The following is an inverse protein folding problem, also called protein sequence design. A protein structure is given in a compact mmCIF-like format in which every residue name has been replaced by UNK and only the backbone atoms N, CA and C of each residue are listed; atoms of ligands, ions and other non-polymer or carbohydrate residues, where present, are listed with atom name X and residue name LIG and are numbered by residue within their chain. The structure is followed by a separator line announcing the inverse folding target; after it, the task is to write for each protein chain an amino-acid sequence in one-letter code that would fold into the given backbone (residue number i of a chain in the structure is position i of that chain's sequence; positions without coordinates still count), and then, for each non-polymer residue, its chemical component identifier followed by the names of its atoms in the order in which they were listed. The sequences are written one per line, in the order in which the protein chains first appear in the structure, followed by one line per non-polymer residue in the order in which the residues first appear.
data_IF_620433581864
#
_entry.id   IF_620433581864
#
_cell.length_a   1.000
_cell.length_b   1.000
_cell.length_c   1.000
_cell.angle_alpha   90.00
_cell.angle_beta   90.00
_cell.angle_gamma   90.00
#
_symmetry.space_group_name_H-M   'P 1'
#
loop_
_entity.id
_entity.type
_entity.pdbx_description
1 polymer ?
#
# COMPACT_ATOMS: atom_id res chain seq x y z
N UNK A 1 -6.95 39.11 -2.03
CA UNK A 1 -6.59 38.42 -1.50
C UNK A 1 -5.62 38.28 -0.59
N UNK A 2 -5.97 39.03 0.85
CA UNK A 2 -4.78 39.46 1.33
C UNK A 2 -4.23 38.24 2.03
N UNK A 3 -3.09 37.83 1.62
CA UNK A 3 -2.62 36.41 1.74
C UNK A 3 -2.59 36.13 3.32
N UNK A 4 -3.02 35.14 4.14
CA UNK A 4 -2.60 34.98 5.22
C UNK A 4 -1.51 34.38 5.24
N UNK A 5 -0.84 35.80 6.21
CA UNK A 5 1.02 35.14 6.20
C UNK A 5 1.14 34.18 7.42
N UNK A 6 0.46 33.66 8.20
CA UNK A 6 0.76 32.89 9.15
C UNK A 6 -0.44 31.88 8.67
N UNK A 7 -0.01 30.74 8.64
CA UNK A 7 -0.32 29.35 7.86
C UNK A 7 -0.59 28.52 9.48
N UNK A 8 0.64 29.01 10.45
CA UNK A 8 0.89 27.92 11.57
C UNK A 8 0.61 28.36 12.42
N UNK A 9 -0.36 29.07 12.76
CA UNK A 9 -0.82 29.73 14.42
C UNK A 9 -2.42 29.17 13.98
N UNK A 10 -2.67 28.55 14.97
CA UNK A 10 -4.32 27.61 14.95
C UNK A 10 -5.37 28.76 14.71
N UNK A 11 -6.39 28.58 14.22
CA UNK A 11 -7.86 29.77 14.62
C UNK A 11 -7.97 29.64 15.81
N UNK A 12 -8.86 30.70 15.82
CA UNK A 12 -9.28 31.20 17.44
C UNK A 12 -9.82 30.46 17.68
N UNK A 13 -10.24 30.26 19.29
CA UNK A 13 -11.28 29.66 19.98
C UNK A 13 -12.51 30.39 20.02
N UNK A 14 -12.60 31.14 19.29
CA UNK A 14 -13.83 32.25 19.49
C UNK A 14 -14.49 32.29 18.23
N UNK A 15 -13.98 31.72 17.49
CA UNK A 15 -14.80 31.28 15.73
C UNK A 15 -15.29 29.65 16.29
N UNK A 16 -16.46 29.38 15.95
CA UNK A 16 -17.02 28.25 16.40
C UNK A 16 -16.79 27.60 15.15
N UNK A 17 -16.08 26.13 15.66
CA UNK A 17 -15.99 24.84 14.61
C UNK A 17 -17.40 24.12 14.20
N UNK A 18 -17.22 23.87 13.44
CA UNK A 18 -18.75 23.21 12.39
C UNK A 18 -18.58 21.85 11.98
N UNK A 19 -16.94 21.94 12.36
CA UNK A 19 -17.10 20.29 11.61
C UNK A 19 -15.96 19.70 11.92
N UNK A 20 -15.65 18.66 12.11
CA UNK A 20 -13.95 17.24 12.63
C UNK A 20 -14.27 16.61 11.46
N UNK A 21 -13.32 16.30 11.16
CA UNK A 21 -12.52 15.02 10.70
C UNK A 21 -11.44 14.72 10.84
N UNK A 22 -11.02 13.52 11.17
CA UNK A 22 -9.69 12.67 12.06
C UNK A 22 -9.52 11.38 11.15
N UNK A 23 -7.78 11.48 10.93
CA UNK A 23 -7.66 10.23 10.16
C UNK A 23 -6.20 9.98 10.93
N UNK A 24 -5.54 8.38 10.51
CA UNK A 24 -4.06 8.06 11.02
C UNK A 24 -3.69 8.22 9.97
N UNK A 25 -2.46 8.93 9.54
CA UNK A 25 -0.97 8.69 8.89
C UNK A 25 -0.53 7.51 9.22
N UNK A 26 -0.50 6.59 8.23
CA UNK A 26 -0.18 5.35 8.11
C UNK A 26 1.50 5.01 6.96
N UNK A 27 2.65 4.70 7.55
CA UNK A 27 3.83 4.08 7.00
C UNK A 27 3.54 2.62 6.42
N UNK A 28 3.11 2.18 5.36
CA UNK A 28 3.06 1.08 4.75
C UNK A 28 4.45 0.35 4.95
N UNK A 29 5.00 -0.33 5.97
CA UNK A 29 6.03 -0.98 6.09
C UNK A 29 5.71 -2.14 4.87
N UNK A 30 5.07 -3.12 5.35
CA UNK A 30 4.97 -4.32 4.35
C UNK A 30 3.18 -4.04 3.98
N UNK A 31 2.75 -5.01 2.99
CA UNK A 31 1.48 -4.61 2.26
C UNK A 31 0.20 -4.76 3.73
N UNK A 32 1.07 -5.81 5.06
CA UNK A 32 0.17 -6.09 6.13
C UNK A 32 0.37 -5.16 7.00
N UNK A 33 1.32 -4.50 7.50
CA UNK A 33 2.16 -4.21 8.53
C UNK A 33 2.10 -2.73 8.27
N UNK A 34 1.30 -2.03 8.92
CA UNK A 34 1.52 -0.52 8.92
C UNK A 34 1.78 0.29 9.90
N UNK A 35 2.98 1.31 10.22
CA UNK A 35 3.17 1.88 11.47
C UNK A 35 2.31 3.41 11.53
N UNK A 36 1.34 3.47 12.52
CA UNK A 36 1.01 4.88 12.43
C UNK A 36 1.37 5.86 12.96
N UNK A 37 1.95 6.67 12.32
CA UNK A 37 3.01 7.70 12.21
C UNK A 37 2.55 9.28 12.62
N UNK A 38 1.64 9.89 12.65
CA UNK A 38 0.81 10.51 12.95
C UNK A 38 -0.73 10.60 12.80
N UNK A 39 -1.51 11.23 14.07
CA UNK A 39 -2.81 12.07 13.58
C UNK A 39 -3.06 13.01 12.74
N UNK A 40 -4.05 13.25 11.71
CA UNK A 40 -3.97 14.35 11.00
C UNK A 40 -5.80 14.86 11.17
N UNK A 41 -6.25 15.70 11.53
CA UNK A 41 -7.59 16.77 11.83
C UNK A 41 -7.48 17.49 10.86
N UNK A 42 -8.92 17.36 10.01
CA UNK A 42 -9.33 18.76 9.33
C UNK A 42 -10.07 19.43 10.39
N UNK A 43 -9.96 20.74 10.34
CA UNK A 43 -11.37 21.90 11.21
C UNK A 43 -11.70 22.31 10.00
N UNK A 44 -13.15 22.72 10.19
CA UNK A 44 -13.78 23.65 9.76
C UNK A 44 -15.06 24.08 10.48
N UNK A 45 -14.77 26.00 10.44
CA UNK A 45 -15.48 26.69 11.00
C UNK A 45 -16.80 27.48 10.53
N UNK A 46 -17.19 28.33 11.43
CA UNK A 46 -18.59 29.31 10.70
C UNK A 46 -18.30 30.34 9.39
N UNK A 47 -16.86 30.85 9.93
CA UNK A 47 -16.52 31.92 8.99
C UNK A 47 -15.84 31.13 7.74
N UNK A 48 -16.19 30.07 7.33
CA UNK A 48 -15.74 29.20 6.18
C UNK A 48 -14.22 29.37 6.37
N UNK A 49 -13.53 29.43 7.26
CA UNK A 49 -11.91 29.45 7.42
C UNK A 49 -11.74 27.87 8.09
N UNK A 50 -10.52 27.60 7.65
CA UNK A 50 -10.45 25.63 7.82
C UNK A 50 -8.78 25.95 8.49
N UNK A 51 -8.93 24.62 8.94
CA UNK A 51 -6.66 24.19 8.43
C UNK A 51 -7.30 22.75 8.61
N UNK A 52 -5.83 22.73 9.03
CA UNK A 52 -4.95 20.93 9.12
C UNK A 52 -4.20 20.88 10.48
N UNK A 53 -4.40 19.92 11.12
CA UNK A 53 -3.54 19.78 12.42
C UNK A 53 -2.78 18.04 12.15
N UNK A 54 -1.53 18.51 12.24
CA UNK A 54 -0.70 16.67 12.38
C UNK A 54 -0.46 16.86 13.27
N UNK A 55 -0.32 15.58 13.89
CA UNK A 55 -0.07 15.46 15.46
C UNK A 55 0.89 13.88 15.30
N UNK A 56 2.28 13.97 15.36
CA UNK A 56 3.23 12.69 15.13
C UNK A 56 3.23 12.05 16.31
N UNK A 57 3.60 10.90 15.97
CA UNK A 57 3.44 9.68 17.19
C UNK A 57 5.08 9.86 16.77
N UNK A 58 6.01 10.58 18.17
CA UNK A 58 7.20 10.55 17.59
C UNK A 58 7.71 9.03 19.06
N UNK A 59 6.62 8.09 19.47
CA UNK A 59 6.76 7.11 19.98
C UNK A 59 7.17 5.88 18.53
N UNK A 60 6.46 6.26 17.97
CA UNK A 60 6.51 5.38 16.60
C UNK A 60 7.81 5.78 15.65
N UNK A 61 8.00 7.33 15.22
CA UNK A 61 8.07 8.12 14.02
C UNK A 61 10.32 7.40 14.64
N UNK A 62 10.52 7.65 15.77
CA UNK A 62 11.53 7.32 16.14
C UNK A 62 12.13 5.90 16.64
N UNK A 63 11.22 5.19 16.22
CA UNK A 63 11.66 3.36 15.97
C UNK A 63 11.92 3.62 14.49
N UNK A 64 11.45 4.32 13.94
CA UNK A 64 11.40 3.96 12.14
C UNK A 64 12.95 4.31 11.68
N UNK A 65 13.99 4.36 12.60
CA UNK A 65 15.09 4.93 12.02
C UNK A 65 16.01 3.75 11.54
N UNK A 66 15.80 2.49 11.35
CA UNK A 66 15.91 1.42 10.28
C UNK A 66 16.00 1.70 8.85
N UNK A 67 14.35 1.87 9.04
CA UNK A 67 13.73 2.38 7.44
C UNK A 67 14.06 3.62 6.99
N UNK A 68 13.96 3.82 5.36
CA UNK A 68 13.58 4.72 4.93
C UNK A 68 12.42 5.08 5.09
N UNK A 69 11.65 6.09 5.67
CA UNK A 69 10.58 6.23 5.52
C UNK A 69 9.77 7.54 4.68
N UNK A 70 10.84 8.52 4.71
CA UNK A 70 10.58 9.19 4.35
C UNK A 70 10.15 11.02 5.04
N UNK A 71 9.20 10.25 6.02
CA UNK A 71 8.99 11.96 6.47
C UNK A 71 7.72 12.05 6.17
N UNK A 72 7.07 12.97 6.65
CA UNK A 72 5.59 13.63 6.36
C UNK A 72 5.65 14.57 5.54
N UNK A 73 5.16 14.71 3.95
CA UNK A 73 5.36 15.68 3.07
C UNK A 73 5.56 17.26 3.27
N UNK A 74 6.03 18.10 3.46
CA UNK A 74 5.95 19.58 3.94
C UNK A 74 5.47 19.73 5.37
N UNK A 75 6.53 18.53 6.29
CA UNK A 75 6.74 18.34 7.58
C UNK A 75 7.95 18.44 8.27
N UNK A 76 8.53 19.45 8.66
CA UNK A 76 9.63 18.82 9.70
C UNK A 76 9.58 18.49 10.83
N UNK A 77 9.58 17.16 10.86
CA UNK A 77 9.69 16.50 12.42
C UNK A 77 10.87 17.03 13.34
N UNK A 78 11.94 17.37 13.25
CA UNK A 78 12.94 17.52 13.75
C UNK A 78 12.64 18.59 14.58
N UNK A 79 11.72 19.32 14.37
CA UNK A 79 11.12 20.65 15.19
C UNK A 79 10.42 19.84 16.39
N UNK A 80 10.48 18.78 16.53
CA UNK A 80 9.42 17.72 17.87
C UNK A 80 8.25 18.49 18.15
N UNK A 81 7.48 19.60 17.52
CA UNK A 81 5.93 19.80 17.71
C UNK A 81 5.61 18.79 18.04
N UNK A 82 4.47 18.94 19.00
CA UNK A 82 3.30 18.37 19.89
C UNK A 82 2.21 18.63 18.33
N UNK A 83 2.13 19.73 17.95
CA UNK A 83 0.95 20.07 16.65
C UNK A 83 1.67 20.96 15.79
N UNK A 84 1.55 20.49 14.46
CA UNK A 84 1.61 21.52 13.47
C UNK A 84 0.36 21.70 12.68
N UNK A 85 0.39 22.87 12.42
CA UNK A 85 -0.50 23.70 12.04
C UNK A 85 -1.01 24.11 10.32
N UNK A 86 -2.14 24.15 9.77
CA UNK A 86 -1.62 24.57 8.48
C UNK A 86 -3.12 25.07 8.07
N UNK A 87 -3.21 25.97 8.00
CA UNK A 87 -4.46 26.96 8.47
C UNK A 87 -4.78 27.57 7.05
N UNK A 88 -5.64 27.58 6.80
CA UNK A 88 -6.23 28.13 5.23
C UNK A 88 -5.24 27.94 4.17
N UNK A 89 -4.83 26.89 4.01
CA UNK A 89 -4.06 26.06 3.01
C UNK A 89 -3.52 24.72 2.86
N UNK A 90 -3.82 23.63 1.83
CA UNK A 90 -4.14 22.87 1.59
C UNK A 90 -2.35 22.36 1.58
N UNK A 91 -1.94 21.79 2.45
CA UNK A 91 -0.60 20.90 3.09
C UNK A 91 -0.58 19.92 2.03
N UNK A 92 0.75 19.63 1.47
CA UNK A 92 1.83 19.05 0.37
C UNK A 92 1.25 17.68 0.67
N UNK A 93 1.10 17.37 1.82
CA UNK A 93 0.67 15.41 1.97
C UNK A 93 -0.33 15.52 1.22
N UNK A 94 -1.50 16.26 1.51
CA UNK A 94 -2.66 16.63 0.95
C UNK A 94 -2.78 16.59 -0.75
N UNK A 95 -2.02 17.80 -0.69
CA UNK A 95 -2.61 18.07 -2.19
C UNK A 95 -1.80 17.02 -3.23
N UNK A 96 -0.69 16.36 -2.90
CA UNK A 96 -0.21 15.40 -4.05
C UNK A 96 -0.90 13.96 -4.24
N UNK A 97 -1.86 13.89 -3.05
CA UNK A 97 -2.67 12.90 -2.91
C UNK A 97 -4.14 12.49 -3.14
N UNK A 98 -5.12 14.08 -3.68
CA UNK A 98 -6.28 14.37 -3.94
C UNK A 98 -5.97 15.08 -5.15
N UNK A 99 -7.52 14.73 -5.89
CA UNK A 99 -7.61 15.13 -7.04
C UNK A 99 -7.67 16.44 -6.68
N UNK A 100 -7.87 16.99 -8.16
CA UNK A 100 -7.57 18.59 -8.60
C UNK A 100 -9.22 19.18 -8.24
N UNK A 101 -10.07 20.16 -7.67
CA UNK A 101 -11.08 20.40 -8.04
C UNK A 101 -11.27 20.71 -9.38
N UNK A 102 -10.66 20.68 -10.39
CA UNK A 102 -11.06 21.28 -11.87
C UNK A 102 -10.89 20.39 -13.06
N UNK A 103 -10.93 18.79 -12.35
CA UNK A 103 -10.49 17.30 -12.70
C UNK A 103 -12.06 17.29 -13.27
N UNK A 104 -12.00 17.07 -14.89
CA UNK A 104 -13.07 16.72 -15.61
C UNK A 104 -14.07 15.77 -15.05
N UNK A 105 -13.73 14.59 -14.86
CA UNK A 105 -14.13 13.40 -14.23
C UNK A 105 -14.20 13.29 -12.51
N UNK A 106 -14.36 14.43 -12.06
CA UNK A 106 -14.44 14.89 -10.19
C UNK A 106 -15.38 14.35 -9.76
N UNK A 107 -16.83 14.29 -10.56
CA UNK A 107 -18.41 14.00 -9.92
C UNK A 107 -18.36 12.48 -9.82
N UNK A 108 -17.92 11.63 -11.21
CA UNK A 108 -17.63 10.44 -10.70
C UNK A 108 -17.08 10.33 -9.66
N UNK A 109 -16.04 10.23 -9.85
CA UNK A 109 -15.01 9.96 -8.20
C UNK A 109 -15.51 10.33 -7.24
N UNK A 110 -16.02 11.43 -7.07
CA UNK A 110 -17.12 11.44 -5.93
C UNK A 110 -17.74 10.89 -5.43
N UNK A 111 -18.65 10.25 -6.63
CA UNK A 111 -19.79 9.37 -6.70
C UNK A 111 -19.14 8.13 -6.01
N UNK A 112 -17.97 7.38 -6.67
CA UNK A 112 -17.85 6.11 -6.52
C UNK A 112 -17.22 6.38 -4.79
N UNK A 113 -16.73 7.19 -4.56
CA UNK A 113 -15.72 7.39 -2.77
C UNK A 113 -17.17 8.05 -2.08
N UNK A 114 -18.26 8.07 -2.49
CA UNK A 114 -19.28 8.06 -1.32
C UNK A 114 -19.12 9.41 -0.83
N UNK A 115 -18.88 10.27 -1.56
CA UNK A 115 -18.54 12.03 -1.23
C UNK A 115 -19.87 12.92 -2.19
N UNK A 116 -20.31 13.81 -1.56
CA UNK A 116 -21.24 15.17 -1.93
C UNK A 116 -20.55 16.44 -2.49
N UNK A 117 -19.22 16.61 -2.12
CA UNK A 117 -18.01 17.36 -2.29
C UNK A 117 -17.00 16.79 -1.90
N UNK A 118 -15.61 17.58 -2.17
CA UNK A 118 -14.78 17.52 -2.45
C UNK A 118 -13.80 17.89 -0.78
N UNK A 119 -14.01 16.90 0.26
CA UNK A 119 -13.26 17.00 1.37
C UNK A 119 -12.31 15.73 1.40
N UNK A 120 -11.13 16.95 0.78
CA UNK A 120 -9.97 15.97 1.03
C UNK A 120 -9.30 14.94 1.94
N UNK A 121 -9.30 15.56 2.92
CA UNK A 121 -9.05 14.60 4.24
C UNK A 121 -10.40 12.98 3.95
N UNK A 122 -11.35 13.26 3.69
CA UNK A 122 -12.09 12.02 3.96
C UNK A 122 -11.90 11.20 2.40
N UNK A 123 -11.44 11.95 1.17
CA UNK A 123 -10.90 11.53 -0.09
C UNK A 123 -9.80 10.21 0.42
N UNK A 124 -9.08 10.36 1.03
CA UNK A 124 -8.15 10.02 1.14
C UNK A 124 -8.19 8.61 2.68
N UNK A 125 -9.06 8.71 2.81
CA UNK A 125 -9.73 7.42 4.17
C UNK A 125 -10.76 7.00 3.36
N UNK A 126 -11.64 7.16 2.67
CA UNK A 126 -12.66 6.52 1.35
C UNK A 126 -11.74 5.65 0.32
N UNK A 127 -10.40 6.04 0.05
CA UNK A 127 -9.97 5.73 -1.36
C UNK A 127 -8.28 4.92 -0.98
N UNK A 128 -8.34 4.10 -1.57
CA UNK A 128 -7.13 3.44 -1.62
C UNK A 128 -5.94 4.58 -2.83
N UNK A 129 -6.03 5.74 -2.77
CA UNK A 129 -5.45 6.66 -3.46
C UNK A 129 -4.50 6.89 -2.31
N UNK A 130 -2.64 6.21 -3.22
CA UNK A 130 -1.31 6.49 -2.79
C UNK A 130 -0.77 7.57 -3.65
N UNK A 131 -0.07 7.95 -3.16
CA UNK A 131 1.19 8.94 -3.50
C UNK A 131 2.47 7.87 -4.16
N UNK A 132 2.82 7.82 -5.27
CA UNK A 132 4.16 6.86 -5.73
C UNK A 132 5.32 7.19 -5.56
N UNK A 133 5.56 8.23 -4.55
CA UNK A 133 6.84 8.75 -4.39
C UNK A 133 7.34 8.30 -2.30
N UNK A 134 6.16 7.98 -1.79
CA UNK A 134 6.46 7.69 -0.91
C UNK A 134 5.53 6.13 -0.21
N UNK A 135 5.03 5.53 1.11
CA UNK A 135 4.78 4.52 1.40
C UNK A 135 3.66 5.13 2.63
N UNK A 136 3.11 6.38 2.40
CA UNK A 136 2.32 6.99 3.14
C UNK A 136 0.57 6.68 3.11
N UNK A 137 -0.27 6.00 3.84
CA UNK A 137 -1.20 6.20 3.26
C UNK A 137 -2.50 6.92 4.43
N UNK A 138 -4.02 7.54 4.48
CA UNK A 138 -4.07 7.48 5.09
C UNK A 138 -5.82 6.65 5.77
N UNK A 139 -6.08 6.30 7.38
CA UNK A 139 -6.81 5.62 7.77
C UNK A 139 -8.20 6.52 8.27
N UNK A 140 -9.01 5.63 8.38
CA UNK A 140 -9.66 6.10 9.62
C UNK A 140 -9.48 6.40 10.71
N UNK A 141 -10.24 7.49 11.55
CA UNK A 141 -9.38 7.27 13.07
C UNK A 141 -9.76 6.38 14.27
N UNK A 142 -8.64 5.84 14.81
CA UNK A 142 -8.90 4.61 15.61
C UNK A 142 -8.51 3.30 14.60
N UNK A 143 -8.15 3.06 13.58
CA UNK A 143 -8.00 1.98 12.68
C UNK A 143 -6.57 1.30 13.21
N UNK A 144 -7.19 0.06 13.42
CA UNK A 144 -6.15 -1.16 13.89
C UNK A 144 -6.76 -2.08 13.19
N UNK A 145 -5.04 -3.05 12.63
CA UNK A 145 -5.20 -4.36 11.73
C UNK A 145 -4.36 -5.56 12.35
N UNK A 146 -3.88 -4.90 13.71
CA UNK A 146 -3.21 -5.87 14.45
C UNK A 146 -4.36 -7.17 14.68
N UNK A 147 -4.11 -8.36 14.29
CA UNK A 147 -4.78 -9.70 14.25
C UNK A 147 -4.45 -10.74 15.01
N UNK A 148 -3.23 -10.50 16.17
CA UNK A 148 -2.71 -11.16 17.42
C UNK A 148 -1.16 -11.88 17.07
N UNK A 149 -0.25 -12.34 17.83
CA UNK A 149 0.80 -12.91 17.84
C UNK A 149 0.67 -13.66 16.87
N UNK A 150 1.30 -14.36 15.98
CA UNK A 150 1.64 -15.26 14.81
C UNK A 150 2.42 -16.35 15.87
N UNK A 151 1.84 -17.55 15.81
CA UNK A 151 2.91 -18.89 15.88
C UNK A 151 3.37 -19.99 14.70
N UNK A 152 2.98 -19.73 13.80
CA UNK A 152 3.90 -19.35 12.52
C UNK A 152 5.39 -20.17 12.43
N UNK A 153 5.86 -18.88 12.54
CA UNK A 153 7.30 -18.93 12.65
C UNK A 153 7.78 -17.77 13.70
N UNK A 154 9.16 -17.82 13.83
CA UNK A 154 9.61 -16.54 14.94
C UNK A 154 9.64 -15.15 13.66
N UNK A 155 10.05 -15.19 12.52
CA UNK A 155 9.52 -14.14 11.33
C UNK A 155 8.37 -13.57 10.92
N UNK A 156 6.83 -14.78 11.43
CA UNK A 156 5.99 -14.01 11.62
C UNK A 156 5.54 -13.49 13.03
N UNK A 157 6.32 -13.99 13.93
CA UNK A 157 5.67 -13.34 15.25
C UNK A 157 6.41 -12.54 15.31
N UNK A 158 7.64 -12.19 14.79
CA UNK A 158 8.52 -11.00 15.01
C UNK A 158 7.67 -9.72 14.25
N UNK A 159 7.24 -9.98 13.13
CA UNK A 159 5.92 -9.31 12.11
C UNK A 159 4.72 -8.49 13.09
N UNK A 160 4.20 -9.50 13.53
CA UNK A 160 2.86 -9.64 14.49
C UNK A 160 3.58 -8.38 15.98
N UNK A 161 4.25 -8.67 16.10
CA UNK A 161 5.26 -7.94 17.01
C UNK A 161 4.91 -6.27 17.02
N UNK A 162 5.65 -5.92 15.93
CA UNK A 162 5.75 -4.72 14.80
C UNK A 162 4.26 -4.19 14.60
N UNK A 163 3.34 -5.03 14.15
CA UNK A 163 2.09 -4.70 14.05
C UNK A 163 1.31 -4.12 15.57
N UNK A 164 1.66 -4.88 16.10
CA UNK A 164 0.65 -4.54 17.75
C UNK A 164 1.61 -2.85 17.46
N UNK A 165 2.97 -3.14 17.99
CA UNK A 165 4.11 -1.63 18.50
C UNK A 165 3.39 -0.45 17.44
N UNK A 166 3.49 -0.50 16.04
CA UNK A 166 3.22 0.12 14.90
C UNK A 166 1.78 1.17 14.87
N UNK A 167 0.73 -0.05 15.59
CA UNK A 167 -0.56 0.28 15.46
C UNK A 167 -1.15 0.91 16.77
N UNK A 168 0.28 1.27 17.82
CA UNK A 168 0.03 2.39 18.58
C UNK A 168 -0.45 1.59 19.96
N UNK A 169 -0.67 0.21 19.99
CA UNK A 169 -1.69 -0.90 20.79
C UNK A 169 -1.14 -0.85 22.38
N UNK A 170 -1.52 -1.33 23.58
CA UNK A 170 -0.74 -1.40 24.69
C UNK A 170 0.32 -2.30 24.43
N UNK A 171 1.43 -2.06 24.88
CA UNK A 171 2.86 -3.27 24.65
C UNK A 171 2.53 -4.29 25.19
N UNK A 172 1.74 -5.17 25.47
CA UNK A 172 1.87 -6.76 25.64
C UNK A 172 2.28 -7.47 24.73
N UNK A 173 3.83 -7.65 25.41
CA UNK A 173 4.54 -9.16 24.66
C UNK A 173 4.33 -10.35 25.46
N UNK A 174 3.81 -11.53 25.33
CA UNK A 174 3.85 -12.47 25.91
C UNK A 174 4.03 -12.52 26.58
N UNK A 175 2.55 -11.67 27.41
CA UNK A 175 2.61 -11.32 28.89
C UNK A 175 3.34 -10.63 29.75
N UNK A 176 4.49 -10.57 29.05
CA UNK A 176 4.67 -8.78 29.60
C UNK A 176 4.71 -7.74 29.60
N UNK A 177 4.20 -6.94 29.78
CA UNK A 177 3.90 -5.26 29.90
C UNK A 177 4.97 -4.62 29.79
N UNK A 178 4.86 -3.43 29.01
CA UNK A 178 5.49 -2.55 28.53
C UNK A 178 4.89 -1.29 28.72
N UNK A 179 5.95 -0.16 28.58
CA UNK A 179 5.31 1.41 28.59
C UNK A 179 5.84 2.04 27.47
N UNK A 180 5.03 2.88 27.10
CA UNK A 180 5.01 3.50 25.72
C UNK A 180 6.52 4.32 25.43
N UNK A 181 6.93 4.56 26.66
CA UNK A 181 8.20 5.12 26.41
C UNK A 181 9.09 3.98 25.52
N UNK A 182 9.14 2.93 26.01
CA UNK A 182 9.24 1.53 25.27
C UNK A 182 9.34 1.55 24.07
N UNK A 183 8.21 1.88 23.39
CA UNK A 183 8.08 1.32 21.79
C UNK A 183 8.86 1.58 21.20
N UNK A 184 9.69 3.14 20.87
CA UNK A 184 10.33 3.32 19.75
C UNK A 184 11.65 1.85 19.48
N UNK A 185 12.10 2.07 21.12
CA UNK A 185 13.27 0.82 21.42
C UNK A 185 12.83 -0.32 20.95
N UNK A 186 11.34 -0.47 20.99
CA UNK A 186 11.10 -2.48 20.78
C UNK A 186 10.77 -2.02 19.24
N UNK A 187 10.49 -1.42 18.70
CA UNK A 187 10.58 -1.12 17.12
C UNK A 187 11.48 -1.49 16.48
N UNK A 188 12.75 -0.73 17.08
CA UNK A 188 13.69 -0.82 16.51
C UNK A 188 14.58 -2.13 16.56
N UNK A 189 14.43 -3.38 17.34
CA UNK A 189 14.83 -4.00 18.02
C UNK A 189 14.30 -5.34 17.00
N UNK A 190 13.08 -5.59 16.99
CA UNK A 190 11.86 -5.60 16.11
C UNK A 190 12.04 -6.14 14.77
N UNK A 191 12.30 -4.68 13.99
CA UNK A 191 12.59 -4.05 12.92
C UNK A 191 13.72 -5.56 12.65
N UNK A 192 14.81 -5.27 13.31
CA UNK A 192 16.65 -5.78 13.05
C UNK A 192 16.20 -7.52 13.46
N UNK A 193 15.53 -8.18 14.16
CA UNK A 193 15.39 -9.43 14.51
C UNK A 193 14.67 -10.09 13.05
N UNK A 194 13.34 -8.83 12.40
CA UNK A 194 12.30 -9.66 11.59
C UNK A 194 13.66 -9.33 10.16
N UNK A 195 14.06 -8.11 9.53
CA UNK A 195 15.37 -8.04 8.56
C UNK A 195 16.31 -9.55 8.50
N UNK A 196 16.75 -9.70 10.18
CA UNK A 196 17.58 -10.64 9.90
C UNK A 196 16.64 -11.95 9.56
N UNK A 197 15.36 -12.62 10.14
CA UNK A 197 14.92 -13.43 10.21
C UNK A 197 14.48 -13.60 8.42
N UNK A 198 13.93 -12.71 7.96
CA UNK A 198 13.30 -12.65 6.67
C UNK A 198 14.78 -13.21 5.94
N UNK A 199 16.18 -12.40 5.88
CA UNK A 199 16.99 -12.63 5.21
C UNK A 199 17.53 -14.25 5.30
N UNK A 200 17.61 -14.54 6.31
CA UNK A 200 18.14 -16.07 6.66
C UNK A 200 16.91 -16.54 6.17
N UNK A 201 15.79 -16.45 5.88
CA UNK A 201 14.82 -17.30 4.92
C UNK A 201 14.75 -17.06 3.46
N UNK A 202 15.01 -15.61 3.03
CA UNK A 202 15.47 -15.74 1.43
C UNK A 202 16.85 -16.31 1.31
N UNK A 203 17.85 -16.59 1.84
CA UNK A 203 18.97 -17.41 1.75
C UNK A 203 18.49 -18.95 1.50
N UNK A 204 17.80 -19.11 2.53
CA UNK A 204 17.46 -20.95 2.28
C UNK A 204 16.33 -21.06 1.56
N UNK A 205 15.61 -20.27 1.13
CA UNK A 205 15.19 -20.57 -0.10
C UNK A 205 15.61 -20.60 -1.54
N UNK A 206 16.35 -19.24 -1.69
CA UNK A 206 17.24 -19.50 -2.89
C UNK A 206 18.55 -20.63 -3.08
N UNK A 207 18.79 -21.21 -1.99
CA UNK A 207 19.89 -22.62 -1.96
C UNK A 207 18.59 -23.64 -2.64
N UNK A 208 17.52 -23.86 -1.95
CA UNK A 208 16.43 -24.54 -2.19
C UNK A 208 15.95 -24.45 -3.92
N UNK A 209 15.79 -23.13 -3.56
CA UNK A 209 16.05 -22.92 -5.75
C UNK A 209 16.85 -23.48 -6.38
N UNK A 210 18.17 -23.15 -6.05
CA UNK A 210 19.35 -23.86 -7.26
C UNK A 210 19.80 -25.09 -6.68
N UNK A 211 19.29 -26.07 -5.75
CA UNK A 211 19.40 -27.22 -5.54
C UNK A 211 17.94 -28.15 -6.15
N UNK A 212 16.98 -27.63 -6.45
CA UNK A 212 15.87 -27.98 -6.82
C UNK A 212 15.99 -27.70 -8.77
N UNK A 213 16.54 -26.77 -8.95
CA UNK A 213 17.00 -26.28 -10.75
C UNK A 213 18.07 -27.30 -11.05
N UNK A 214 19.16 -27.28 -10.54
CA UNK A 214 20.10 -28.50 -10.61
C UNK A 214 19.40 -29.99 -10.47
N UNK A 215 18.27 -30.55 -9.77
CA UNK A 215 17.87 -31.95 -9.96
C UNK A 215 16.65 -31.59 -10.79
N UNK A 216 16.81 -30.46 -11.91
CA UNK A 216 15.73 -30.72 -12.97
C UNK A 216 14.30 -30.95 -11.96
N UNK A 217 14.21 -30.50 -11.42
CA UNK A 217 12.58 -30.31 -10.58
C UNK A 217 11.78 -29.00 -11.07
N UNK A 218 12.48 -28.02 -11.32
CA UNK A 218 12.09 -26.96 -11.13
C UNK A 218 12.10 -26.66 -13.09
N UNK A 219 10.84 -27.07 -13.46
CA UNK A 219 10.04 -26.84 -14.72
C UNK A 219 9.42 -25.50 -15.32
N UNK A 220 9.19 -25.22 -14.09
CA UNK A 220 8.70 -23.54 -14.25
C UNK A 220 7.03 -24.18 -14.60
N UNK A 221 6.20 -22.96 -14.63
CA UNK A 221 4.84 -23.21 -14.99
C UNK A 221 4.06 -24.32 -15.96
N UNK A 222 3.36 -25.44 -15.21
CA UNK A 222 3.11 -26.51 -16.62
C UNK A 222 2.28 -25.62 -17.58
N UNK A 223 2.59 -25.89 -18.68
CA UNK A 223 1.79 -25.25 -19.93
C UNK A 223 0.82 -25.66 -19.82
N UNK A 224 -0.67 -24.67 -19.86
CA UNK A 224 -1.57 -25.57 -20.24
C UNK A 224 -2.36 -26.30 -21.37
N UNK A 225 -2.29 -27.31 -21.31
CA UNK A 225 -2.47 -29.36 -21.64
C UNK A 225 -3.87 -28.81 -23.07
N UNK A 226 -3.04 -28.31 -24.28
CA UNK A 226 -3.94 -28.17 -25.45
C UNK A 226 -3.85 -29.64 -26.38
N UNK A 227 -4.11 -30.48 -26.71
CA UNK A 227 -4.10 -31.53 -27.39
C UNK A 227 -3.48 -30.87 -28.86
N UNK A 228 -2.57 -31.56 -29.40
CA UNK A 228 -1.53 -31.39 -30.49
C UNK A 228 -2.81 -31.52 -31.92
N UNK A 229 -3.31 -32.54 -31.83
CA UNK A 229 -4.51 -32.69 -33.02
C UNK A 229 -5.69 -31.59 -32.80
N UNK A 230 -5.63 -31.08 -31.40
CA UNK A 230 -6.74 -29.89 -31.67
C UNK A 230 -5.88 -28.21 -31.80
N UNK A 231 -5.03 -28.57 -31.81
CA UNK A 231 -4.05 -27.02 -31.96
C UNK A 231 -3.96 -26.91 -33.43
N UNK A 232 -3.73 -28.27 -34.11
CA UNK A 232 -3.46 -28.20 -35.74
C UNK A 232 -4.97 -28.25 -36.26
N UNK A 233 -6.31 -28.85 -35.75
CA UNK A 233 -7.11 -28.17 -36.17
C UNK A 233 -7.87 -27.18 -36.11
N UNK A 234 -7.30 -26.25 -35.21
CA UNK A 234 -7.90 -24.72 -34.63
C UNK A 234 -6.80 -24.07 -35.65
N UNK A 235 -5.85 -24.05 -36.15
CA UNK A 235 -4.62 -23.84 -36.62
C UNK A 235 -4.91 -23.87 -38.41
N UNK A 236 -5.36 -25.23 -38.94
CA UNK A 236 -5.49 -25.13 -40.37
C UNK A 236 -7.40 -24.63 -40.29
N UNK A 237 -8.27 -24.52 -39.62
CA UNK A 237 -9.52 -24.00 -39.40
C UNK A 237 -9.62 -22.26 -39.68
N UNK A 238 -8.26 -21.87 -38.69
CA UNK A 238 -8.12 -20.36 -38.87
C UNK A 238 -7.69 -19.93 -39.83
N UNK A 239 -6.67 -20.72 -40.71
CA UNK A 239 -5.67 -20.04 -41.74
C UNK A 239 -6.35 -20.41 -43.27
N UNK A 240 -7.46 -21.56 -43.38
CA UNK A 240 -8.79 -21.35 -44.37
C UNK A 240 -9.96 -20.38 -43.91
N UNK A 241 -9.65 -19.34 -42.55
CA UNK A 241 -10.67 -18.32 -42.76
C UNK A 241 -12.37 -19.15 -42.21
N UNK A 242 -12.25 -20.42 -41.58
CA UNK A 242 -13.52 -21.06 -40.94
C UNK A 242 -14.01 -20.82 -39.59
N UNK A 243 -13.07 -20.19 -38.82
CA UNK A 243 -12.84 -19.42 -37.62
C UNK A 243 -12.44 -18.54 -37.42
N UNK A 244 -13.13 -17.33 -36.30
CA UNK A 244 -12.10 -16.66 -36.27
C UNK A 244 -11.19 -16.38 -34.70
N UNK A 245 -10.24 -15.31 -34.88
CA UNK A 245 -9.45 -15.40 -33.99
C UNK A 245 -10.10 -15.58 -32.65
N UNK A 246 -11.10 -14.76 -32.00
CA UNK A 246 -12.23 -15.02 -31.05
C UNK A 246 -12.20 -16.48 -30.77
N UNK A 247 -12.62 -17.09 -31.85
CA UNK A 247 -13.26 -18.22 -32.01
C UNK A 247 -12.01 -19.56 -31.33
N UNK A 248 -10.98 -19.39 -31.77
CA UNK A 248 -9.62 -19.98 -31.64
C UNK A 248 -9.35 -19.84 -30.58
N UNK A 249 -9.14 -18.62 -29.82
CA UNK A 249 -9.10 -18.09 -28.12
C UNK A 249 -9.91 -19.03 -27.67
N UNK A 250 -11.26 -19.13 -28.07
CA UNK A 250 -12.71 -19.91 -26.85
C UNK A 250 -12.06 -21.17 -26.81
N UNK A 251 -12.36 -22.11 -28.28
CA UNK A 251 -11.90 -23.06 -28.20
C UNK A 251 -10.37 -23.81 -27.79
N UNK A 252 -9.09 -22.91 -27.45
CA UNK A 252 -8.37 -23.51 -26.94
C UNK A 252 -8.34 -23.02 -25.41
N UNK A 253 -8.71 -22.01 -25.27
CA UNK A 253 -8.27 -21.20 -24.11
C UNK A 253 -7.39 -20.81 -23.63
N UNK A 254 -6.26 -20.62 -24.84
CA UNK A 254 -5.53 -20.57 -24.75
C UNK A 254 -5.40 -18.35 -25.11
N UNK A 255 -4.19 -17.32 -24.16
CA UNK A 255 -4.16 -15.98 -24.56
C UNK A 255 -3.77 -16.27 -26.08
N UNK A 256 -3.52 -14.93 -27.07
CA UNK A 256 -3.26 -14.42 -28.29
C UNK A 256 -2.13 -15.26 -28.44
N UNK A 257 -1.29 -14.57 -27.78
CA UNK A 257 0.23 -14.62 -27.62
C UNK A 257 0.80 -16.35 -27.65
N UNK A 258 0.31 -16.78 -26.42
CA UNK A 258 -0.25 -18.22 -25.89
C UNK A 258 -0.25 -19.17 -27.40
N UNK A 259 -0.98 -18.80 -27.85
CA UNK A 259 -1.25 -19.61 -29.47
C UNK A 259 -0.73 -19.58 -30.42
N UNK A 260 -0.25 -18.39 -30.63
CA UNK A 260 0.08 -18.37 -32.54
C UNK A 260 2.01 -19.11 -31.46
N UNK A 261 2.56 -18.70 -30.59
CA UNK A 261 3.16 -19.52 -29.89
C UNK A 261 3.62 -20.97 -30.07
N UNK A 262 2.33 -21.56 -29.62
CA UNK A 262 1.92 -23.10 -30.08
C UNK A 262 2.32 -23.63 -31.21
N UNK A 263 1.45 -22.71 -32.04
CA UNK A 263 1.64 -22.85 -33.60
C UNK A 263 2.88 -22.82 -34.51
N UNK A 264 3.69 -21.59 -33.98
CA UNK A 264 4.86 -21.76 -34.92
C UNK A 264 6.31 -22.87 -33.85
N UNK A 265 5.77 -23.62 -32.79
CA UNK A 265 6.36 -24.80 -31.99
C UNK A 265 5.40 -26.12 -32.76
N UNK A 266 4.66 -26.04 -33.48
CA UNK A 266 4.30 -27.22 -33.94
C UNK A 266 4.56 -27.06 -35.64
N UNK A 267 4.78 -25.85 -36.26
CA UNK A 267 5.64 -25.73 -37.22
C UNK A 267 6.86 -26.27 -37.67
N UNK A 268 7.64 -25.66 -36.36
CA UNK A 268 8.81 -26.33 -36.34
C UNK A 268 9.38 -27.74 -35.59
N UNK A 269 8.22 -28.28 -35.15
CA UNK A 269 8.26 -29.58 -35.13
C UNK A 269 8.05 -30.69 -36.50
N UNK A 270 6.64 -30.02 -37.37
CA UNK A 270 6.50 -30.97 -38.44
C UNK A 270 7.66 -30.82 -39.37
N UNK A 271 8.27 -29.51 -39.63
CA UNK A 271 9.26 -29.65 -39.91
C UNK A 271 11.05 -30.49 -39.98
N UNK A 272 10.55 -31.01 -38.69
CA UNK A 272 12.30 -31.56 -38.32
C UNK A 272 11.80 -33.28 -38.70
N UNK A 273 10.71 -33.28 -38.70
CA UNK A 273 10.60 -34.98 -38.84
C UNK A 273 9.93 -35.14 -40.22
N UNK A 274 9.52 -33.96 -41.65
CA UNK A 274 10.01 -34.22 -42.67
C UNK A 274 11.57 -34.22 -43.34
#
# INVERSE_FOLDING_TARGET
MKRNTDITTPISSDVKRIYSLSGEICFAYTKTTLFKVAKITYDLFEDESYQYIFEPYYDVVDGLVLVDWGGIPGINLDLRRERYYRVGVIPTFISERTPSPSRVNLKEELERANLDYLNRLQWLINTDTVYTGDKLIVQQDGFNNFTGFSTKSAQWHALSVLQLLGMRLPIDIDGIHFSDQERSTLIKAYLIEYEFLATKRRQRQNIGQLEAKERGVYTGRKPIEVSLPLLDEVRQKLKAGRITLKDALAITKLSKATLYRRFKQLEESQNREG
#
